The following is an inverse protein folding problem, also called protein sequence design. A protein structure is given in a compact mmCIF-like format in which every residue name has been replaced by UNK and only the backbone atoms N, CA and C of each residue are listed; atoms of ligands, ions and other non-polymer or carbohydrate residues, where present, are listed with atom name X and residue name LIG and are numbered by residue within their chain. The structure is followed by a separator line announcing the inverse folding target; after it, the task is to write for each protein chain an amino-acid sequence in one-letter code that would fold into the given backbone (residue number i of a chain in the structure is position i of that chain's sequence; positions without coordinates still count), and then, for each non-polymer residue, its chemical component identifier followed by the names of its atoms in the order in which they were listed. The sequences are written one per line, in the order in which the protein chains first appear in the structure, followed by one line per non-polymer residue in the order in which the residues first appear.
data_IF_809072796379
#
_entry.id   IF_809072796379
#
_cell.length_a   1.000
_cell.length_b   1.000
_cell.length_c   1.000
_cell.angle_alpha   90.00
_cell.angle_beta   90.00
_cell.angle_gamma   90.00
#
_symmetry.space_group_name_H-M   'P 1'
#
loop_
_entity.id
_entity.type
_entity.pdbx_description
1 polymer ?
#
# COMPACT_ATOMS: atom_id res chain seq x y z
N UNK A 1 7.52 -11.81 -14.26
CA UNK A 1 7.46 -10.76 -13.24
C UNK A 1 7.84 -9.77 -13.63
N UNK A 2 7.47 -8.69 -13.34
CA UNK A 2 8.15 -7.29 -14.04
C UNK A 2 7.95 -6.39 -12.80
N UNK A 3 9.24 -5.55 -12.13
CA UNK A 3 9.39 -4.90 -10.76
C UNK A 3 10.00 -3.82 -11.38
N UNK A 4 9.52 -2.74 -10.43
CA UNK A 4 9.83 -1.32 -10.86
C UNK A 4 10.62 -0.65 -9.71
N UNK A 5 11.43 0.29 -9.96
CA UNK A 5 11.42 0.58 -8.78
C UNK A 5 10.65 2.06 -8.27
N UNK A 6 10.19 2.26 -7.33
CA UNK A 6 9.21 3.23 -6.75
C UNK A 6 10.19 4.49 -6.52
N UNK A 7 10.22 5.52 -7.03
CA UNK A 7 10.49 6.52 -6.71
C UNK A 7 10.09 7.53 -5.46
N UNK A 8 9.18 7.84 -5.13
CA UNK A 8 8.38 8.65 -4.19
C UNK A 8 7.07 7.99 -4.15
N UNK A 9 6.34 8.12 -3.28
CA UNK A 9 5.32 8.27 -2.51
C UNK A 9 4.38 9.49 -1.96
N UNK A 10 3.12 9.82 -2.53
CA UNK A 10 2.54 11.06 -1.66
C UNK A 10 2.24 10.27 -0.56
N UNK A 11 2.81 11.40 0.69
CA UNK A 11 2.60 11.21 2.26
C UNK A 11 1.20 12.33 2.73
N UNK A 12 0.74 11.92 3.76
CA UNK A 12 0.20 12.75 4.71
C UNK A 12 0.78 13.00 6.02
N UNK A 13 0.30 14.07 6.97
CA UNK A 13 0.89 14.28 8.46
C UNK A 13 -0.61 13.37 9.36
N UNK A 14 -0.07 12.68 10.03
CA UNK A 14 -0.99 13.10 11.64
C UNK A 14 -1.12 14.41 12.00
N UNK A 15 -1.87 14.44 12.91
CA UNK A 15 -2.01 15.43 13.71
C UNK A 15 -0.47 15.78 14.93
N UNK A 16 -0.17 15.10 14.83
CA UNK A 16 1.25 15.01 15.55
C UNK A 16 2.33 14.79 14.48
N UNK A 17 2.40 15.21 13.62
CA UNK A 17 3.58 14.98 12.60
C UNK A 17 3.90 13.92 12.44
N UNK A 18 3.66 12.67 12.28
CA UNK A 18 4.18 11.35 11.86
C UNK A 18 3.58 11.30 10.02
N UNK A 19 4.73 11.15 9.42
CA UNK A 19 4.67 10.69 8.11
C UNK A 19 3.60 9.79 7.53
N UNK A 20 2.55 9.46 6.97
CA UNK A 20 1.59 8.88 6.88
C UNK A 20 1.11 8.36 5.12
N UNK A 21 0.97 6.58 4.87
CA UNK A 21 0.61 6.86 3.58
C UNK A 21 -0.81 5.97 3.59
N UNK A 22 -1.70 6.37 2.52
CA UNK A 22 -2.62 5.39 2.54
C UNK A 22 -2.73 4.10 1.76
N UNK A 23 -3.08 3.67 2.26
CA UNK A 23 -3.02 2.10 1.62
C UNK A 23 -4.66 1.87 1.24
N UNK A 24 -4.69 0.69 0.38
CA UNK A 24 -6.03 -0.22 0.14
C UNK A 24 -5.94 -0.42 -1.20
N UNK A 25 -6.63 -0.69 -1.90
CA UNK A 25 -6.86 -1.28 -3.30
C UNK A 25 -8.50 -2.28 -3.57
N UNK A 26 -8.55 -2.87 -4.74
CA UNK A 26 -9.61 -4.07 -5.04
C UNK A 26 -9.09 -3.68 -6.64
N UNK A 27 -9.85 -4.72 -6.94
CA UNK A 27 -10.71 -5.12 -8.36
C UNK A 27 -11.63 -4.66 -9.10
N UNK A 28 -11.81 -4.23 -10.19
CA UNK A 28 -12.61 -3.66 -11.20
C UNK A 28 -13.15 -4.19 -12.55
N UNK A 29 -13.81 -5.21 -12.53
CA UNK A 29 -14.15 -5.67 -14.06
C UNK A 29 -12.92 -6.82 -14.29
N UNK A 30 -12.12 -6.78 -14.71
CA UNK A 30 -10.36 -7.42 -14.89
C UNK A 30 -9.18 -7.46 -14.88
N UNK A 31 -9.27 -5.99 -13.95
CA UNK A 31 -8.31 -4.76 -13.54
C UNK A 31 -8.19 -4.83 -12.17
N UNK A 32 -7.40 -3.73 -11.60
CA UNK A 32 -7.18 -4.21 -10.06
C UNK A 32 -5.93 -2.88 -9.66
N UNK A 33 -6.13 -2.56 -8.52
CA UNK A 33 -5.08 -1.33 -8.44
C UNK A 33 -4.92 -1.56 -6.75
N UNK A 34 -3.58 -1.74 -6.14
CA UNK A 34 -3.92 -1.45 -4.57
C UNK A 34 -2.56 -0.38 -4.25
N UNK A 35 -2.16 -0.05 -3.40
CA UNK A 35 -1.01 0.35 -2.31
C UNK A 35 -0.96 -0.07 -0.58
N UNK A 36 0.44 -0.84 -0.48
CA UNK A 36 0.22 -1.52 0.82
C UNK A 36 1.57 -1.15 0.96
N UNK A 37 1.83 -1.17 2.44
CA UNK A 37 3.14 -1.35 3.03
C UNK A 37 3.53 -2.77 3.14
N UNK A 38 4.82 -2.79 3.65
CA UNK A 38 5.20 -3.78 4.71
C UNK A 38 6.31 -3.81 5.26
N UNK A 39 6.55 -4.04 6.69
CA UNK A 39 7.46 -3.48 7.83
C UNK A 39 7.75 -5.14 8.49
N UNK A 40 9.00 -4.92 8.06
CA UNK A 40 9.63 -6.53 8.30
C UNK A 40 9.20 -7.69 6.85
N UNK A 41 8.28 -7.57 6.40
CA UNK A 41 7.97 -8.41 6.01
C UNK A 41 6.31 -8.96 6.53
N UNK A 42 5.90 -7.70 7.02
CA UNK A 42 4.14 -7.97 8.05
C UNK A 42 3.66 -7.12 7.63
N UNK A 43 2.50 -6.84 7.60
CA UNK A 43 1.36 -6.02 7.07
C UNK A 43 1.66 -5.07 8.79
N UNK A 44 1.57 -3.63 8.76
CA UNK A 44 1.63 -2.80 9.49
C UNK A 44 0.49 -2.48 10.56
N UNK A 45 -0.05 -2.18 11.81
CA UNK A 45 -0.94 -1.45 12.17
C UNK A 45 -1.30 0.21 11.62
N UNK A 46 -2.51 0.24 11.19
CA UNK A 46 -2.94 1.30 10.70
C UNK A 46 -3.23 2.66 12.30
N UNK A 47 -3.18 3.77 12.21
CA UNK A 47 -3.99 4.76 12.55
C UNK A 47 -5.26 4.89 12.58
N UNK A 48 -5.97 4.38 11.41
CA UNK A 48 -7.56 4.55 10.95
C UNK A 48 -7.65 3.57 10.04
N UNK A 49 -8.65 3.15 9.95
CA UNK A 49 -9.34 1.96 9.01
C UNK A 49 -10.74 2.46 8.63
N UNK A 50 -10.99 2.14 7.05
CA UNK A 50 -12.28 2.62 6.30
C UNK A 50 -12.26 1.71 6.04
N UNK A 51 -13.74 0.70 6.40
CA UNK A 51 -14.71 -0.44 6.21
C UNK A 51 -15.94 -0.63 5.72
N UNK A 52 -16.44 0.53 5.21
CA UNK A 52 -17.41 1.27 4.42
C UNK A 52 -16.95 2.89 3.75
N UNK A 53 -17.57 3.25 2.38
CA UNK A 53 -17.27 3.90 1.85
C UNK A 53 -18.21 4.08 0.11
N UNK A 54 -18.19 5.07 -0.31
CA UNK A 54 -18.45 5.25 -1.89
C UNK A 54 -17.35 4.95 -2.47
N UNK A 55 -17.22 3.62 -3.87
CA UNK A 55 -16.75 3.42 -4.86
C UNK A 55 -15.01 2.91 -4.30
N UNK A 56 -15.29 1.87 -3.19
CA UNK A 56 -14.65 0.54 -3.44
C UNK A 56 -13.38 -0.03 -4.02
N UNK A 57 -12.64 0.96 -4.77
CA UNK A 57 -10.98 0.49 -5.12
C UNK A 57 -9.99 1.78 -4.72
N UNK A 58 -10.24 2.87 -3.36
CA UNK A 58 -9.46 3.47 -3.48
C UNK A 58 -8.33 2.91 -2.88
N UNK A 59 -7.22 3.50 -2.84
CA UNK A 59 -5.79 3.62 -2.37
C UNK A 59 -5.46 3.88 -1.40
N UNK A 60 -6.76 4.20 -0.44
CA UNK A 60 -6.74 5.46 0.84
C UNK A 60 -7.54 4.66 2.00
N UNK A 61 -7.69 3.57 1.95
CA UNK A 61 -9.19 2.51 2.86
C UNK A 61 -8.18 2.65 4.32
N UNK A 62 -6.97 2.59 4.37
CA UNK A 62 -6.61 2.43 5.95
C UNK A 62 -5.17 3.77 5.75
N UNK A 63 -5.16 4.11 6.81
CA UNK A 63 -3.95 5.29 6.78
C UNK A 63 -2.58 4.81 7.99
N UNK A 64 -1.44 4.33 6.86
CA UNK A 64 -0.60 3.59 8.03
C UNK A 64 0.55 4.80 8.15
N UNK A 65 0.93 5.23 9.28
CA UNK A 65 2.53 5.97 9.70
C UNK A 65 3.42 5.20 9.48
N UNK A 66 4.17 5.50 8.41
CA UNK A 66 5.68 4.85 7.77
C UNK A 66 6.84 5.05 8.99
N UNK A 67 7.60 4.23 9.12
CA UNK A 67 8.91 4.20 9.57
C UNK A 67 9.72 3.86 8.56
N UNK A 68 10.95 4.42 8.77
CA UNK A 68 12.18 4.05 8.04
C UNK A 68 12.32 2.77 8.28
N UNK A 69 12.77 1.95 6.42
CA UNK A 69 12.78 0.80 6.28
C UNK A 69 11.26 -0.07 6.22
N UNK A 70 10.53 0.90 5.87
CA UNK A 70 9.07 -0.08 5.60
C UNK A 70 9.06 0.16 3.64
N UNK A 71 8.51 -1.07 3.69
CA UNK A 71 8.79 -1.06 2.17
C UNK A 71 7.25 -0.92 1.52
N UNK A 72 7.45 0.39 0.46
CA UNK A 72 5.82 0.35 -0.17
C UNK A 72 5.80 -0.10 -0.73
N UNK A 73 4.72 -0.64 -2.03
CA UNK A 73 4.50 -1.44 -2.86
C UNK A 73 3.07 -0.62 -3.58
N UNK A 74 3.21 -0.05 -4.82
CA UNK A 74 2.40 0.36 -5.56
C UNK A 74 2.26 -0.92 -6.43
N UNK A 75 0.82 -1.44 -7.23
CA UNK A 75 0.59 -2.86 -7.87
C UNK A 75 -0.62 -2.05 -8.72
N UNK A 76 -0.73 -2.30 -9.74
CA UNK A 76 -1.34 -2.15 -10.49
C UNK A 76 -1.79 -3.29 -12.24
N UNK A 77 -2.78 -3.69 -12.57
CA UNK A 77 -2.46 -5.04 -13.49
C UNK A 77 -4.00 -5.72 -13.76
N UNK A 78 -3.68 -6.52 -14.69
CA UNK A 78 -5.40 -7.53 -14.80
C UNK A 78 -4.92 -8.56 -13.60
N UNK A 79 -6.46 -9.23 -13.20
CA UNK A 79 -6.08 -10.39 -12.85
C UNK A 79 -5.86 -11.60 -13.46
N UNK A 80 -5.16 -12.88 -12.84
CA UNK A 80 -5.30 -12.60 -11.17
C UNK A 80 -4.02 -11.89 -11.02
N UNK A 81 -4.41 -11.32 -9.89
CA UNK A 81 -3.09 -11.23 -8.64
C UNK A 81 -2.20 -11.74 -8.36
N UNK A 82 -1.05 -11.99 -9.24
CA UNK A 82 0.38 -13.06 -9.34
C UNK A 82 1.32 -12.08 -10.01
N UNK A 83 2.80 -12.33 -8.95
CA UNK A 83 4.14 -11.82 -9.10
C UNK A 83 4.45 -12.40 -11.11
N UNK A 84 4.16 -13.32 -11.14
CA UNK A 84 4.35 -14.12 -12.60
C UNK A 84 3.30 -13.91 -13.46
N UNK A 85 2.42 -12.84 -13.63
CA UNK A 85 1.62 -12.50 -14.37
C UNK A 85 2.02 -11.68 -15.11
N UNK A 86 2.41 -11.67 -16.42
CA UNK A 86 2.84 -10.52 -16.89
C UNK A 86 2.24 -9.25 -17.12
N UNK A 87 0.94 -8.84 -16.68
CA UNK A 87 0.19 -8.24 -16.96
C UNK A 87 0.00 -7.36 -15.47
N UNK A 88 1.16 -8.25 -14.89
CA UNK A 88 1.03 -7.10 -13.18
C UNK A 88 2.34 -6.14 -13.42
N UNK A 89 2.09 -5.12 -12.68
CA UNK A 89 3.06 -4.40 -12.55
C UNK A 89 3.15 -3.79 -10.81
N UNK A 90 4.60 -3.73 -10.45
CA UNK A 90 5.18 -3.86 -8.93
C UNK A 90 5.94 -2.90 -9.07
N UNK A 91 5.42 -1.56 -8.40
CA UNK A 91 6.14 -0.76 -8.37
C UNK A 91 6.67 -0.34 -7.27
N UNK A 92 7.95 -1.08 -6.39
CA UNK A 92 8.50 -1.33 -4.97
C UNK A 92 9.72 -0.47 -4.64
N UNK A 93 9.37 0.48 -3.25
CA UNK A 93 10.47 1.03 -2.85
C UNK A 93 10.33 0.76 -1.21
N UNK A 94 12.08 1.24 -0.82
CA UNK A 94 12.05 1.04 0.42
C UNK A 94 12.06 2.87 1.40
N UNK A 95 11.05 3.23 2.65
CA UNK A 95 11.51 4.03 2.60
C UNK A 95 12.62 4.58 3.36
N UNK A 96 13.30 5.96 3.01
CA UNK A 96 14.59 6.13 3.99
C UNK A 96 14.82 7.30 5.07
N UNK A 97 13.47 7.52 5.00
CA UNK A 97 13.20 8.80 6.30
C UNK A 97 13.31 9.96 5.70
N UNK A 98 13.55 10.46 4.46
CA UNK A 98 13.46 11.59 4.12
C UNK A 98 12.16 11.94 3.36
N UNK A 99 12.15 12.85 3.47
CA UNK A 99 10.84 13.87 2.71
C UNK A 99 10.70 14.81 1.60
N UNK A 100 10.88 15.12 1.31
CA UNK A 100 10.50 16.31 0.04
C UNK A 100 9.36 17.03 -0.21
N UNK A 101 9.21 18.24 -0.63
CA UNK A 101 8.42 19.13 -0.30
C UNK A 101 8.02 20.00 -1.83
N UNK A 102 7.14 18.89 -2.36
CA UNK A 102 7.19 19.45 -3.97
C UNK A 102 5.90 19.56 -4.69
N UNK A 103 5.35 20.69 -4.52
CA UNK A 103 3.34 20.36 -4.88
C UNK A 103 2.69 19.49 -4.21
N UNK A 104 3.61 19.68 -2.43
CA UNK A 104 2.78 17.87 -1.81
C UNK A 104 3.99 17.31 -1.22
N UNK A 105 3.65 16.64 -0.09
CA UNK A 105 4.92 16.21 1.17
C UNK A 105 5.19 14.62 0.15
N UNK A 106 6.12 14.42 -0.17
CA UNK A 106 6.22 12.79 -0.42
C UNK A 106 7.59 11.88 0.03
N UNK A 107 7.40 10.99 0.16
CA UNK A 107 8.17 10.44 1.20
C UNK A 107 9.54 9.29 0.21
N UNK A 108 10.85 9.76 0.21
CA UNK A 108 11.60 9.30 -0.91
C UNK A 108 12.09 7.77 -0.68
N UNK A 109 12.03 7.06 -1.44
CA UNK A 109 12.39 5.73 -1.66
C UNK A 109 13.51 5.42 -2.30
N UNK A 110 14.16 4.06 -1.84
CA UNK A 110 15.22 3.52 -2.31
C UNK A 110 15.02 2.41 -2.82
N UNK A 111 15.76 1.70 -3.92
CA UNK A 111 15.35 0.75 -4.74
C UNK A 111 15.51 -0.34 -3.59
N UNK A 112 14.86 -1.72 -4.15
CA UNK A 112 14.81 -2.54 -3.52
C UNK A 112 15.26 -3.74 -4.40
N UNK A 113 16.00 -5.03 -4.11
CA UNK A 113 16.61 -5.61 -4.84
C UNK A 113 15.35 -6.44 -5.69
N UNK A 114 14.62 -6.97 -5.02
CA UNK A 114 13.81 -7.92 -4.67
C UNK A 114 12.12 -7.61 -4.72
N UNK A 115 11.30 -8.75 -5.35
CA UNK A 115 9.66 -7.89 -4.52
C UNK A 115 9.64 -9.03 -3.58
N UNK A 116 9.30 -8.46 -2.47
CA UNK A 116 8.87 -9.08 -1.06
C UNK A 116 7.92 -9.82 -1.34
N UNK A 117 7.78 -10.87 -0.22
CA UNK A 117 6.58 -11.78 -0.59
C UNK A 117 4.96 -11.06 0.38
N UNK A 118 4.63 -11.23 -1.09
CA UNK A 118 3.02 -10.69 -0.60
C UNK A 118 2.16 -11.26 -0.40
N UNK A 119 1.98 -10.71 1.24
CA UNK A 119 0.66 -11.89 1.95
C UNK A 119 -0.36 -11.79 1.31
N UNK A 120 -1.01 -13.10 2.04
CA UNK A 120 -2.40 -13.36 0.85
C UNK A 120 -3.22 -12.63 1.54
N UNK A 121 -3.74 -12.16 2.45
CA UNK A 121 -4.73 -11.31 2.90
C UNK A 121 -4.79 -9.89 1.65
N UNK A 122 -3.49 -9.77 1.45
CA UNK A 122 -3.31 -8.55 0.53
C UNK A 122 -3.93 -9.15 -1.14
N UNK A 123 -3.08 -10.10 -1.63
CA UNK A 123 -3.92 -10.47 -2.83
C UNK A 123 -5.29 -10.88 -2.74
N UNK A 124 -5.82 -11.47 -1.51
CA UNK A 124 -7.53 -11.18 -1.36
C UNK A 124 -8.04 -9.92 -1.76
N UNK A 125 -7.67 -8.94 -0.94
CA UNK A 125 -8.27 -7.41 -0.95
C UNK A 125 -8.16 -6.61 -2.38
N UNK A 126 -6.81 -7.44 -2.99
CA UNK A 126 -6.75 -6.65 -3.96
C UNK A 126 -7.48 -7.63 -5.48
N UNK A 127 -7.81 -8.72 -4.78
CA UNK A 127 -8.87 -9.76 -6.09
C UNK A 127 -10.17 -9.05 -5.41
N UNK A 128 -10.50 -8.63 -4.75
CA UNK A 128 -11.83 -8.24 -4.64
C UNK A 128 -12.52 -7.43 -4.84
N UNK A 129 -13.68 -7.39 -5.75
CA UNK A 129 -14.13 -7.04 -6.85
C UNK A 129 -14.94 -5.79 -5.85
N UNK A 130 -14.31 -4.29 -6.22
CA UNK A 130 -15.21 -3.17 -5.31
C UNK A 130 -14.98 -3.70 -3.79
N UNK A 131 -13.57 -3.95 -3.50
CA UNK A 131 -13.43 -3.96 -2.34
C UNK A 131 -13.34 -2.43 -1.15
N UNK A 132 -14.13 -3.13 -0.57
CA UNK A 132 -14.56 -1.83 0.69
C UNK A 132 -13.73 -1.80 1.75
N UNK A 133 -12.54 -2.41 2.00
CA UNK A 133 -12.26 -3.19 3.23
C UNK A 133 -10.75 -3.11 3.20
N UNK A 134 -10.07 -1.98 3.83
CA UNK A 134 -8.10 -2.01 4.23
C UNK A 134 -7.80 -2.58 5.22
N UNK A 135 -8.93 -3.74 5.88
CA UNK A 135 -7.97 -4.77 6.49
C UNK A 135 -7.25 -5.62 5.95
N UNK A 136 -7.56 -5.92 4.59
CA UNK A 136 -6.35 -6.69 3.71
C UNK A 136 -5.19 -6.08 3.68
N UNK A 137 -5.23 -4.57 4.05
CA UNK A 137 -3.69 -4.32 3.89
C UNK A 137 -3.14 -3.54 5.10
N UNK A 138 -3.60 -3.74 6.06
CA UNK A 138 -2.88 -3.83 7.06
C UNK A 138 -3.09 -4.34 8.66
N UNK A 139 -2.99 -4.45 9.92
CA UNK A 139 -3.59 -4.45 11.24
C UNK A 139 -4.72 -3.70 11.65
N UNK A 140 -5.60 -3.76 11.80
CA UNK A 140 -6.39 -2.64 12.49
C UNK A 140 -6.19 -2.18 13.53
N UNK A 141 -5.86 -1.03 14.50
CA UNK A 141 -5.79 -0.26 15.41
C UNK A 141 -6.43 -0.97 16.68
N UNK A 142 -4.99 -1.29 17.34
CA UNK A 142 -5.46 -1.81 18.33
C UNK A 142 -7.14 -0.83 19.21
N UNK A 143 -7.51 -1.97 19.64
CA UNK A 143 -9.01 -1.35 20.46
C UNK A 143 -8.60 -0.70 22.07
N UNK A 144 -8.89 0.40 21.83
CA UNK A 144 -8.63 1.08 23.16
C UNK A 144 -9.53 0.31 24.10
N UNK A 145 -8.93 -0.98 25.44
CA UNK A 145 -10.43 -1.44 25.77
C UNK A 145 -10.60 -0.67 26.97
#
# INVERSE_FOLDING_TARGET
MRIYHLERVYISRSRTGLPCVGVGGGSKTNTFEGVFVLRQGQLPQAIFLRQSGPLACSTSQAIVPLKKGDIIVEVTGHLPVDPDNPDVYWNVGIWNGEIKEENGEYAVLEEVPELPQIPEEVRKGLSSYHNRNGSYFCVPPASKK
#
